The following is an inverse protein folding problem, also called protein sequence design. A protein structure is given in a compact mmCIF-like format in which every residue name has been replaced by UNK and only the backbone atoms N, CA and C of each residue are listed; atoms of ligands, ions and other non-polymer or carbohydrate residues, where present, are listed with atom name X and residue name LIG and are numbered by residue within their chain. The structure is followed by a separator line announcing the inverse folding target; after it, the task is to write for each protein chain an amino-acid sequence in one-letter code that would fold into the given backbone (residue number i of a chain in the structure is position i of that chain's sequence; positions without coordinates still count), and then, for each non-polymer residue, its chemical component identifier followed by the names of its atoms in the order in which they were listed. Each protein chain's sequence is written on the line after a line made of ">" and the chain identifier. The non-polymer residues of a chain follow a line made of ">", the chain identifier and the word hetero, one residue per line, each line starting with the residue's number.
data_IF_822493040679
#
_entry.id   IF_822493040679
#
_cell.length_a   1.000
_cell.length_b   1.000
_cell.length_c   1.000
_cell.angle_alpha   90.00
_cell.angle_beta   90.00
_cell.angle_gamma   90.00
#
_symmetry.space_group_name_H-M   'P 1'
#
loop_
_entity.id
_entity.type
_entity.pdbx_description
1 polymer ?
#
# COMPACT_ATOMS: atom_id res chain seq x y z
N UNK A 1 11.63 -0.34 8.23
CA UNK A 1 12.74 -0.69 8.00
C UNK A 1 13.55 -0.67 6.70
N UNK A 2 12.87 -1.05 5.43
CA UNK A 2 13.37 -0.83 4.34
C UNK A 2 13.48 0.15 3.79
N UNK A 3 12.38 1.26 4.25
CA UNK A 3 12.29 2.18 3.47
C UNK A 3 13.32 3.40 4.51
N UNK A 4 13.78 2.87 5.25
CA UNK A 4 14.52 4.25 6.13
C UNK A 4 16.28 3.33 5.60
N UNK A 5 15.93 2.58 5.25
CA UNK A 5 17.93 1.95 4.86
C UNK A 5 18.09 2.52 3.86
N UNK A 6 16.97 2.48 2.81
CA UNK A 6 17.32 3.16 1.10
C UNK A 6 17.44 4.56 1.00
N UNK A 7 16.91 5.45 2.55
CA UNK A 7 16.77 6.52 2.65
C UNK A 7 18.43 7.21 1.80
N UNK A 8 19.42 6.89 2.90
CA UNK A 8 20.83 7.17 2.84
C UNK A 8 21.22 7.07 1.81
N UNK A 9 21.24 6.00 0.89
CA UNK A 9 22.09 5.44 -0.17
C UNK A 9 21.25 6.44 -1.73
N UNK A 10 20.36 6.65 -1.67
CA UNK A 10 19.46 6.95 -2.93
C UNK A 10 19.75 8.39 -2.44
N UNK A 11 19.86 9.48 -0.85
CA UNK A 11 20.35 10.50 -1.10
C UNK A 11 21.95 10.46 -1.78
N UNK A 12 22.51 9.66 -1.63
CA UNK A 12 23.81 10.03 -1.71
C UNK A 12 23.88 9.77 -3.49
N UNK A 13 23.11 8.72 -4.54
CA UNK A 13 23.44 8.76 -5.69
C UNK A 13 22.69 10.12 -6.10
N UNK A 14 21.73 10.62 -5.49
CA UNK A 14 21.03 11.77 -6.03
C UNK A 14 22.12 13.19 -5.93
N UNK A 15 22.74 13.10 -4.99
CA UNK A 15 23.78 14.56 -4.75
C UNK A 15 24.88 14.24 -5.89
N UNK A 16 25.27 13.43 -6.02
CA UNK A 16 26.49 13.05 -7.15
C UNK A 16 26.24 12.79 -8.39
N UNK A 17 24.79 12.78 -8.82
CA UNK A 17 24.03 12.97 -9.74
C UNK A 17 23.81 11.42 -10.48
N UNK A 18 24.04 10.47 -10.10
CA UNK A 18 23.87 8.99 -10.74
C UNK A 18 22.36 8.75 -10.23
N UNK A 19 21.73 9.30 -11.48
CA UNK A 19 19.88 9.18 -11.50
C UNK A 19 19.62 7.48 -11.49
N UNK A 20 20.80 6.74 -12.80
CA UNK A 20 20.40 5.32 -12.62
C UNK A 20 20.62 4.81 -11.59
N UNK A 21 21.81 4.33 -11.06
CA UNK A 21 22.12 3.39 -9.61
C UNK A 21 21.31 4.16 -8.92
N UNK A 22 21.18 5.67 -8.43
CA UNK A 22 19.58 5.83 -7.57
C UNK A 22 17.91 5.09 -7.88
N UNK A 23 17.79 5.26 -9.39
CA UNK A 23 16.54 4.44 -9.73
C UNK A 23 16.68 2.63 -9.70
N UNK A 24 17.73 2.02 -9.83
CA UNK A 24 17.65 0.82 -9.37
C UNK A 24 17.79 0.81 -7.72
N UNK A 25 18.20 1.56 -7.19
CA UNK A 25 17.85 1.19 -5.79
C UNK A 25 16.41 1.52 -5.01
N UNK A 26 16.10 2.50 -6.14
CA UNK A 26 14.45 2.59 -5.39
C UNK A 26 13.48 1.46 -5.70
N UNK A 27 13.89 1.07 -7.49
CA UNK A 27 13.21 -0.46 -7.86
C UNK A 27 13.56 -1.41 -6.62
N UNK A 28 14.92 -1.53 -5.89
CA UNK A 28 15.18 -2.98 -5.48
C UNK A 28 14.25 -3.14 -4.42
N UNK A 29 13.92 -2.00 -3.37
CA UNK A 29 13.45 -1.67 -2.73
C UNK A 29 11.71 -2.07 -2.27
N UNK A 30 11.01 -1.37 -3.78
CA UNK A 30 9.55 -1.30 -4.35
C UNK A 30 9.28 -2.73 -4.46
N UNK A 31 10.49 -3.59 -4.86
CA UNK A 31 10.42 -4.84 -5.36
C UNK A 31 10.25 -6.00 -3.74
N UNK A 32 11.46 -6.17 -3.19
CA UNK A 32 11.40 -6.11 -1.96
C UNK A 32 10.15 -5.99 -0.80
N UNK A 33 9.51 -4.76 -0.83
CA UNK A 33 8.62 -4.41 -0.31
C UNK A 33 7.09 -5.18 -0.70
N UNK A 34 7.04 -5.31 -2.44
CA UNK A 34 5.94 -5.66 -2.60
C UNK A 34 5.72 -7.33 -2.19
N UNK A 35 7.03 -7.81 -3.14
CA UNK A 35 6.94 -9.36 -2.44
C UNK A 35 6.74 -9.87 -1.21
N UNK A 36 6.89 -8.81 0.20
CA UNK A 36 6.28 -8.98 1.36
C UNK A 36 4.93 -8.43 1.42
N UNK A 37 4.51 -7.21 1.07
CA UNK A 37 3.25 -6.57 1.27
C UNK A 37 2.10 -7.12 0.86
N UNK A 38 2.44 -7.81 -0.65
CA UNK A 38 1.16 -8.64 -1.30
C UNK A 38 0.45 -9.94 -0.85
N UNK A 39 1.91 -10.76 -0.42
CA UNK A 39 1.73 -12.07 0.39
C UNK A 39 0.85 -11.91 1.34
N UNK A 40 1.01 -10.67 2.37
CA UNK A 40 0.50 -10.44 3.48
C UNK A 40 -0.56 -9.57 3.45
N UNK A 41 -1.17 -9.20 2.48
CA UNK A 41 -2.31 -8.64 2.32
C UNK A 41 -3.49 -9.67 1.49
N UNK A 42 -3.01 -10.75 0.86
CA UNK A 42 -3.29 -12.23 0.54
C UNK A 42 -3.76 -13.05 1.56
N UNK A 43 -2.89 -13.09 2.53
CA UNK A 43 -2.86 -13.65 3.86
C UNK A 43 -3.88 -13.52 4.79
N UNK A 44 -4.10 -11.89 4.91
CA UNK A 44 -4.58 -11.58 5.98
C UNK A 44 -6.74 -11.34 4.72
N UNK A 45 -6.32 -11.06 4.14
CA UNK A 45 -7.61 -11.39 3.13
C UNK A 45 -8.51 -12.52 3.25
N UNK A 46 -7.82 -13.72 3.20
CA UNK A 46 -8.02 -14.65 3.04
C UNK A 46 -8.43 -15.84 4.32
N UNK A 47 -7.72 -15.32 5.59
CA UNK A 47 -7.54 -15.64 7.06
C UNK A 47 -8.35 -14.53 7.96
N UNK A 48 -9.58 -13.54 7.33
CA UNK A 48 -9.90 -12.46 7.80
C UNK A 48 -11.11 -12.89 9.00
N UNK A 49 -11.62 -13.76 7.99
CA UNK A 49 -13.32 -14.38 9.04
C UNK A 49 -12.22 -15.40 10.16
N UNK A 50 -11.64 -16.25 10.16
CA UNK A 50 -11.21 -16.78 10.93
C UNK A 50 -10.32 -16.14 11.97
N UNK A 51 -9.39 -14.90 11.72
CA UNK A 51 -8.54 -13.76 12.57
C UNK A 51 -9.84 -13.45 13.36
N UNK A 52 -10.87 -12.58 12.34
CA UNK A 52 -11.61 -11.91 13.27
C UNK A 52 -12.58 -13.00 14.01
N UNK A 53 -13.15 -14.17 14.03
CA UNK A 53 -13.30 -14.94 14.87
C UNK A 53 -12.91 -15.04 16.10
N UNK A 54 -11.69 -15.12 16.14
CA UNK A 54 -10.72 -15.33 17.56
C UNK A 54 -11.02 -14.15 18.10
N UNK A 55 -10.52 -13.15 17.49
CA UNK A 55 -10.40 -11.75 18.44
C UNK A 55 -11.69 -11.56 18.69
N UNK A 56 -12.90 -11.37 18.01
CA UNK A 56 -14.04 -10.69 18.09
C UNK A 56 -15.24 -11.27 18.02
N UNK A 57 -15.54 -12.76 18.91
CA UNK A 57 -16.30 -13.73 18.50
C UNK A 57 -17.99 -12.94 18.26
N UNK A 58 -18.20 -11.97 18.60
CA UNK A 58 -19.40 -11.28 18.94
C UNK A 58 -19.39 -10.43 17.78
N UNK A 59 -18.58 -9.99 16.73
CA UNK A 59 -18.85 -9.41 15.52
C UNK A 59 -18.20 -9.67 14.94
N UNK A 60 -17.68 -10.99 14.83
CA UNK A 60 -16.65 -11.69 13.50
C UNK A 60 -17.35 -11.54 12.09
N UNK A 61 -18.41 -11.37 12.06
CA UNK A 61 -18.92 -11.40 10.51
C UNK A 61 -18.55 -9.76 9.78
N UNK A 62 -18.70 -8.41 10.58
CA UNK A 62 -18.60 -7.63 10.50
C UNK A 62 -16.96 -7.09 10.07
N UNK A 63 -16.40 -7.69 11.43
CA UNK A 63 -15.00 -7.63 11.41
C UNK A 63 -14.28 -8.08 10.07
N UNK A 64 -14.40 -9.37 9.82
CA UNK A 64 -14.06 -9.98 8.64
C UNK A 64 -14.19 -9.57 7.64
N UNK A 65 -15.39 -8.93 7.41
CA UNK A 65 -15.72 -8.05 5.97
C UNK A 65 -14.85 -6.60 6.32
N UNK A 66 -14.83 -6.64 7.26
CA UNK A 66 -13.55 -4.69 7.13
C UNK A 66 -12.20 -5.26 7.79
N UNK A 67 -11.93 -6.49 7.82
CA UNK A 67 -10.56 -6.82 7.36
C UNK A 67 -9.78 -7.38 5.76
N UNK A 68 -11.22 -7.87 5.42
CA UNK A 68 -10.81 -8.32 3.76
C UNK A 68 -10.36 -6.83 3.14
N UNK A 69 -11.39 -6.06 3.43
CA UNK A 69 -11.44 -4.88 2.39
C UNK A 69 -10.29 -4.38 3.14
N UNK A 70 -9.97 -4.13 4.16
CA UNK A 70 -9.16 -3.17 4.58
C UNK A 70 -6.92 -3.91 3.98
N UNK A 71 -7.59 -5.31 3.90
CA UNK A 71 -5.88 -6.33 3.59
C UNK A 71 -5.58 -5.37 2.24
N UNK A 72 -6.42 -4.46 1.20
CA UNK A 72 -5.71 -4.45 0.05
C UNK A 72 -5.24 -2.98 0.13
N UNK A 73 -5.96 -2.06 0.84
CA UNK A 73 -5.27 -0.87 2.22
C UNK A 73 -3.34 -1.34 2.17
N UNK A 74 -3.13 -2.89 2.40
CA UNK A 74 -1.85 -2.65 3.14
C UNK A 74 -0.75 -2.28 2.11
N UNK A 75 -1.01 -3.07 0.52
CA UNK A 75 -0.46 -2.98 -0.54
C UNK A 75 -0.08 -1.47 -1.10
N UNK A 76 -1.25 -0.51 -0.84
CA UNK A 76 -1.19 0.38 -1.26
C UNK A 76 -0.26 1.47 0.05
N UNK A 77 -0.69 1.30 1.08
CA UNK A 77 -0.12 1.96 2.20
C UNK A 77 1.54 1.35 2.25
N UNK A 78 1.94 0.74 1.78
CA UNK A 78 3.43 0.02 1.87
C UNK A 78 4.20 0.73 0.57
N UNK A 79 3.43 0.85 -0.74
CA UNK A 79 4.02 2.25 -1.52
C UNK A 79 3.86 3.36 -1.42
N UNK A 80 2.82 3.79 -0.47
CA UNK A 80 2.94 4.98 -0.50
C UNK A 80 4.14 5.57 0.44
N UNK A 81 4.08 4.65 1.70
CA UNK A 81 5.33 4.97 2.47
C UNK A 81 6.50 4.84 1.74
N UNK A 82 7.01 3.97 0.63
CA UNK A 82 8.01 4.50 0.10
C UNK A 82 8.40 5.06 -0.58
N UNK A 83 7.06 5.59 -1.53
CA UNK A 83 7.34 6.72 -2.24
C UNK A 83 7.66 8.10 -1.50
N UNK A 84 7.24 8.19 -0.33
CA UNK A 84 6.93 9.09 0.36
C UNK A 84 8.66 9.34 0.92
N UNK A 85 9.21 8.40 1.32
CA UNK A 85 10.83 8.15 1.70
C UNK A 85 11.59 8.65 0.47
N UNK A 86 11.54 8.04 -0.76
CA UNK A 86 11.83 8.32 -1.83
C UNK A 86 12.15 10.10 -2.28
N UNK A 87 10.74 10.64 -1.87
CA UNK A 87 10.85 12.29 -2.52
C UNK A 87 11.46 13.17 -1.06
N UNK A 88 11.68 12.09 0.04
CA UNK A 88 12.23 12.99 1.10
C UNK A 88 14.12 12.57 1.10
N UNK A 89 14.45 11.29 0.55
CA UNK A 89 15.92 11.39 -0.11
C UNK A 89 16.30 12.63 -1.06
N UNK A 90 15.49 12.47 -2.09
CA UNK A 90 15.69 13.70 -3.09
C UNK A 90 15.48 15.07 -2.28
N UNK A 91 15.58 15.03 -1.38
CA UNK A 91 15.16 16.75 -0.58
C UNK A 91 13.44 17.24 -0.47
N UNK A 92 12.63 16.81 -1.21
CA UNK A 92 11.32 17.21 -2.26
C UNK A 92 10.96 17.17 -0.72
N UNK A 93 10.89 16.77 0.52
CA UNK A 93 10.14 16.88 1.79
C UNK A 93 8.50 17.48 1.47
N UNK A 94 8.82 18.97 1.18
CA UNK A 94 8.19 19.81 1.02
C UNK A 94 6.61 19.19 0.13
N UNK A 95 7.28 18.75 -1.40
CA UNK A 95 6.02 18.17 -1.94
C UNK A 95 5.55 16.68 -1.42
N UNK A 96 6.13 15.87 -0.79
CA UNK A 96 5.82 14.92 0.12
C UNK A 96 4.40 15.34 1.27
N UNK A 97 5.09 16.40 1.74
CA UNK A 97 3.84 17.47 2.61
C UNK A 97 2.51 17.38 1.78
N UNK A 98 2.62 18.06 0.53
CA UNK A 98 1.83 19.11 -0.20
C UNK A 98 0.77 17.62 -0.80
N UNK A 99 1.50 16.80 -1.24
CA UNK A 99 0.74 15.33 -1.79
C UNK A 99 0.00 14.51 -0.62
N UNK A 100 0.53 14.69 0.63
CA UNK A 100 -0.71 13.99 1.74
C UNK A 100 -1.43 15.09 2.24
N UNK A 101 -0.90 16.35 2.33
CA UNK A 101 -2.39 16.91 2.56
C UNK A 101 -3.13 17.05 1.28
N UNK A 102 -2.98 17.32 0.21
CA UNK A 102 -4.33 16.94 -0.93
C UNK A 102 -4.90 15.64 -1.01
N UNK A 103 -4.11 14.63 -0.06
CA UNK A 103 -4.97 13.47 -0.13
C UNK A 103 -5.88 13.03 0.61
N UNK A 104 -4.97 13.49 1.90
CA UNK A 104 -6.07 14.07 3.10
C UNK A 104 -7.58 14.31 2.56
N UNK A 105 -7.18 15.73 2.01
CA UNK A 105 -8.20 16.34 1.91
C UNK A 105 -9.63 15.78 0.60
N UNK A 106 -8.60 15.28 -0.54
CA UNK A 106 -9.89 14.38 -1.22
C UNK A 106 -10.29 13.23 -0.22
N UNK A 107 -9.71 12.74 0.58
CA UNK A 107 -10.13 11.28 1.50
C UNK A 107 -11.44 12.51 2.39
N UNK A 108 -11.29 13.23 2.92
CA UNK A 108 -12.21 14.04 3.65
C UNK A 108 -13.42 14.20 2.63
N UNK A 109 -13.37 14.81 1.50
CA UNK A 109 -14.42 15.14 0.80
C UNK A 109 -14.81 13.78 0.53
N UNK A 110 -14.77 12.61 0.24
CA UNK A 110 -15.22 11.63 -0.17
C UNK A 110 -15.56 10.83 0.53
N UNK A 111 -15.12 10.90 1.55
CA UNK A 111 -15.79 10.32 3.56
C UNK A 111 -17.05 11.03 3.76
N UNK A 112 -17.17 12.10 3.61
CA UNK A 112 -18.06 13.44 4.09
C UNK A 112 -19.33 13.34 3.08
N UNK A 113 -18.85 13.41 1.68
CA UNK A 113 -20.02 12.70 0.49
C UNK A 113 -20.55 10.90 0.38
N UNK A 114 -19.68 10.01 0.78
CA UNK A 114 -19.96 8.82 1.02
C UNK A 114 -21.49 8.45 1.95
N UNK A 115 -20.85 9.38 3.26
CA UNK A 115 -21.99 9.63 4.47
C UNK A 115 -23.17 10.22 4.49
N UNK A 116 -23.22 11.01 3.72
CA UNK A 116 -24.04 12.13 3.24
C UNK A 116 -25.21 11.49 2.47
N UNK A 117 -24.59 10.60 1.24
CA UNK A 117 -25.42 9.41 0.51
C UNK A 117 -26.13 8.67 1.00
N UNK A 118 -25.30 7.88 1.97
CA UNK A 118 -25.28 6.34 2.37
C UNK A 118 -25.09 6.07 4.00
N UNK A 119 -25.87 6.65 4.80
CA UNK A 119 -25.91 6.81 6.12
C UNK A 119 -25.76 5.40 6.78
N UNK A 120 -26.47 4.42 6.35
CA UNK A 120 -26.06 3.05 6.90
C UNK A 120 -24.66 2.47 6.70
N UNK A 121 -23.81 3.46 5.49
CA UNK A 121 -22.51 2.06 5.47
C UNK A 121 -21.18 2.76 6.22
N UNK A 122 -21.65 3.49 7.32
CA UNK A 122 -20.77 4.21 8.22
C UNK A 122 -19.39 3.62 8.83
N UNK A 123 -19.07 2.46 8.85
CA UNK A 123 -17.78 1.79 8.73
C UNK A 123 -17.11 1.29 7.93
N UNK A 124 -18.03 0.82 6.93
CA UNK A 124 -17.30 0.40 5.34
C UNK A 124 -16.79 1.80 4.71
N UNK A 125 -17.43 2.84 4.90
CA UNK A 125 -16.61 4.23 4.17
C UNK A 125 -15.79 4.40 4.79
N UNK A 126 -15.15 4.41 5.99
CA UNK A 126 -13.90 4.77 6.80
C UNK A 126 -12.66 4.10 6.09
N UNK A 127 -13.16 2.30 5.71
CA UNK A 127 -12.06 1.57 5.30
C UNK A 127 -12.14 2.34 4.00
N UNK A 128 -13.13 2.37 3.13
CA UNK A 128 -13.05 2.64 1.68
C UNK A 128 -12.24 4.21 1.58
N UNK A 129 -12.45 4.65 2.33
CA UNK A 129 -11.74 6.39 1.96
C UNK A 129 -10.48 6.05 2.67
N UNK A 130 -9.68 5.24 3.68
CA UNK A 130 -8.16 4.68 3.69
C UNK A 130 -7.61 3.67 2.56
N UNK A 131 -8.91 2.99 1.74
CA UNK A 131 -8.05 2.84 0.61
C UNK A 131 -7.40 3.82 -0.25
N UNK A 132 -8.67 4.91 -0.78
CA UNK A 132 -8.74 5.99 -1.64
C UNK A 132 -7.40 7.21 -1.68
N UNK A 133 -7.01 7.28 0.02
CA UNK A 133 -6.33 7.45 0.85
C UNK A 133 -4.88 7.21 0.01
N UNK A 134 -4.86 6.23 0.59
CA UNK A 134 -3.47 5.50 0.58
C UNK A 134 -3.14 5.31 -1.38
N UNK A 135 -4.06 5.29 -1.63
CA UNK A 135 -4.01 5.12 -3.58
C UNK A 135 -4.14 6.68 -4.09
N UNK A 136 -4.28 7.54 -3.54
CA UNK A 136 -3.96 8.80 -4.01
C UNK A 136 -2.72 9.40 -3.61
N UNK A 137 -2.47 8.85 -2.40
CA UNK A 137 -1.01 9.08 -1.86
C UNK A 137 -0.11 8.74 -2.72
N UNK A 138 -0.01 7.63 -3.35
CA UNK A 138 0.87 6.31 -4.18
C UNK A 138 1.07 7.08 -5.53
N UNK A 139 0.02 7.73 -6.20
CA UNK A 139 -0.37 7.99 -7.25
C UNK A 139 0.28 9.24 -7.67
N UNK A 140 0.31 10.65 -6.45
CA UNK A 140 1.17 11.62 -6.23
C UNK A 140 1.93 11.72 -6.21
N UNK A 141 3.01 10.64 -5.28
CA UNK A 141 4.04 10.75 -4.75
C UNK A 141 4.75 10.34 -6.21
N UNK A 142 4.18 8.94 -7.26
CA UNK A 142 4.47 8.78 -8.03
C UNK A 142 4.93 9.42 -9.12
N UNK A 143 4.14 10.40 -9.41
CA UNK A 143 3.84 11.49 -10.28
C UNK A 143 4.65 12.54 -10.48
N UNK A 144 5.31 12.74 -9.23
CA UNK A 144 5.94 13.58 -7.91
C UNK A 144 7.46 13.14 -8.69
N UNK A 145 8.09 11.77 -8.53
CA UNK A 145 9.23 11.15 -8.44
C UNK A 145 9.45 10.98 -9.77
N UNK A 146 8.74 10.59 -10.83
CA UNK A 146 8.29 10.21 -12.33
C UNK A 146 9.33 11.81 -12.90
N UNK A 147 8.59 12.74 -12.30
CA UNK A 147 8.94 14.26 -12.85
C UNK A 147 10.32 14.41 -12.36
N UNK A 148 11.28 14.11 -11.35
CA UNK A 148 12.31 14.26 -10.78
C UNK A 148 13.38 13.45 -11.14
N UNK A 149 13.30 12.21 -10.87
CA UNK A 149 14.20 11.26 -11.41
C UNK A 149 13.95 10.22 -12.75
N UNK A 150 13.22 10.46 -13.51
CA UNK A 150 12.85 10.25 -15.00
C UNK A 150 12.33 8.28 -14.81
N UNK A 151 11.83 8.31 -13.55
CA UNK A 151 11.77 6.87 -13.02
C UNK A 151 10.93 5.94 -13.56
N UNK A 152 11.51 4.98 -14.10
CA UNK A 152 10.75 3.55 -15.45
C UNK A 152 10.76 2.70 -14.50
N UNK A 153 9.21 2.24 -14.15
CA UNK A 153 8.59 1.49 -12.88
C UNK A 153 8.89 -0.15 -13.90
N UNK A 154 8.98 -1.05 -13.63
CA UNK A 154 9.38 -2.61 -14.47
C UNK A 154 8.32 -2.84 -13.79
N UNK A 155 6.49 -2.69 -14.17
CA UNK A 155 5.34 -3.17 -13.71
C UNK A 155 5.25 -4.81 -13.58
N UNK A 156 6.02 -5.42 -14.65
CA UNK A 156 5.77 -6.92 -14.71
C UNK A 156 6.83 -7.73 -13.21
N UNK A 157 7.96 -6.97 -13.33
CA UNK A 157 8.48 -7.86 -12.41
C UNK A 157 8.36 -7.60 -10.72
N UNK A 158 7.90 -6.20 -10.85
CA UNK A 158 7.67 -5.73 -9.35
C UNK A 158 6.36 -5.97 -8.70
N UNK A 159 5.58 -6.36 -9.48
CA UNK A 159 4.05 -6.57 -9.16
C UNK A 159 3.32 -7.87 -9.51
N UNK A 160 3.40 -8.32 -10.68
CA UNK A 160 2.73 -9.20 -11.43
C UNK A 160 3.76 -10.33 -10.62
N UNK A 161 4.94 -11.19 -10.53
CA UNK A 161 5.40 -11.89 -9.81
C UNK A 161 5.10 -12.30 -8.64
N UNK A 162 4.82 -11.32 -8.18
CA UNK A 162 4.61 -11.64 -6.59
C UNK A 162 3.18 -11.85 -6.55
N UNK A 163 2.35 -11.06 -7.21
CA UNK A 163 0.76 -11.07 -7.21
C UNK A 163 0.44 -13.01 -7.54
N UNK A 164 1.12 -13.37 -8.69
CA UNK A 164 1.19 -14.88 -8.99
C UNK A 164 1.35 -15.99 -7.94
N UNK A 165 2.35 -15.40 -7.36
CA UNK A 165 3.29 -16.14 -6.04
C UNK A 165 1.80 -16.09 -4.69
N UNK A 166 1.39 -15.27 -4.41
CA UNK A 166 0.61 -14.34 -3.66
C UNK A 166 -0.82 -15.03 -4.03
N UNK A 167 -1.19 -15.01 -4.88
CA UNK A 167 -2.81 -15.78 -5.32
C UNK A 167 -2.83 -17.47 -5.30
N UNK A 168 -1.50 -18.15 -5.81
CA UNK A 168 -0.87 -19.72 -5.33
C UNK A 168 -0.77 -19.61 -4.11
N UNK A 169 -0.25 -18.56 -3.06
CA UNK A 169 -0.55 -18.79 -1.22
C UNK A 169 -1.65 -18.86 -1.26
N UNK A 170 -2.80 -17.88 -1.39
CA UNK A 170 -3.91 -17.67 -0.99
C UNK A 170 -5.03 -18.91 -1.22
N UNK A 171 -4.97 -19.82 -2.08
CA UNK A 171 -5.66 -21.12 -3.02
C UNK A 171 -5.13 -21.88 -2.20
N UNK A 172 -3.77 -22.37 -1.72
CA UNK A 172 -3.21 -23.24 -0.74
C UNK A 172 -4.13 -23.24 0.10
N UNK A 173 -3.75 -21.71 1.34
CA UNK A 173 -4.11 -21.30 2.41
C UNK A 173 -5.86 -21.42 2.52
N UNK A 174 -6.53 -21.08 1.62
CA UNK A 174 -7.49 -21.38 1.39
C UNK A 174 -8.11 -22.93 1.64
N UNK A 175 -7.62 -23.47 0.74
CA UNK A 175 -8.00 -25.52 0.73
C UNK A 175 -7.74 -25.90 1.65
N UNK A 176 -6.13 -25.53 2.53
CA UNK A 176 -6.34 -26.24 3.34
C UNK A 176 -7.04 -26.07 4.99
N UNK A 177 -7.34 -24.46 5.17
CA UNK A 177 -8.20 -23.91 5.95
C UNK A 177 -9.50 -24.38 6.02
N UNK A 178 -10.55 -24.66 4.75
CA UNK A 178 -12.02 -25.37 4.65
C UNK A 178 -11.62 -26.84 4.44
N UNK A 179 -10.53 -27.34 4.13
CA UNK A 179 -10.73 -28.83 3.99
C UNK A 179 -10.38 -29.45 5.40
N UNK A 180 -9.91 -28.49 6.43
CA UNK A 180 -9.17 -29.16 7.72
C UNK A 180 -10.63 -29.01 8.75
N UNK A 181 -11.05 -27.79 8.61
CA UNK A 181 -12.16 -27.28 9.66
C UNK A 181 -13.65 -27.32 8.44
#
# INVERSE_FOLDING_TARGET
>A
ASASAMMPEVSSCYATGDLDEANDKILETIRLTMFISIPAAVGLGVLAFPITGVLFPSSSSLSGKLLMMGAVSVVFSALSTITNSVLQSIGQQKKALHNAAISLGMDLVVLALILAVFPKTNIYAVVFAGILFSLSMCVLNNLSIRKHLNFRNEFKNTYVKPLIAAAIMGVVTWIVYYGLF
#
